data_IF_021680809200
#
_entry.id   IF_021680809200
#
_cell.length_a   1.000
_cell.length_b   1.000
_cell.length_c   1.000
_cell.angle_alpha   90.00
_cell.angle_beta   90.00
_cell.angle_gamma   90.00
#
_symmetry.space_group_name_H-M   'P 1'
#
loop_
_entity.id
_entity.type
_entity.pdbx_description
1 polymer ?
#
# COMPACT_ATOMS: atom_id res chain seq x y z
N UNK A 1 -20.32 9.72 0.61
CA UNK A 1 -18.99 9.38 1.44
C UNK A 1 -17.91 8.82 0.67
N UNK A 2 -16.77 8.97 0.45
CA UNK A 2 -15.62 8.91 0.17
C UNK A 2 -14.60 8.24 1.23
N UNK A 3 -13.65 7.08 1.06
CA UNK A 3 -12.93 6.93 1.80
C UNK A 3 -11.58 6.69 0.82
N UNK A 4 -10.52 7.23 1.27
CA UNK A 4 -9.16 7.24 0.24
C UNK A 4 -8.04 7.04 0.46
N UNK A 5 -7.44 5.99 0.33
CA UNK A 5 -5.88 5.91 0.85
C UNK A 5 -5.04 5.65 0.10
N UNK A 6 -3.56 6.09 -0.06
CA UNK A 6 -2.59 5.79 -0.98
C UNK A 6 -1.63 5.25 -0.65
N UNK A 7 -1.12 4.21 -1.60
CA UNK A 7 0.20 3.62 -1.40
C UNK A 7 1.40 4.18 -0.76
N UNK A 8 2.40 3.43 -0.65
CA UNK A 8 3.96 4.03 -0.83
C UNK A 8 4.24 4.62 -1.96
N UNK A 9 5.43 4.84 -2.26
CA UNK A 9 6.36 4.81 -3.48
C UNK A 9 7.72 4.73 -3.21
N UNK A 10 8.19 4.22 -4.47
CA UNK A 10 9.68 3.35 -4.92
C UNK A 10 10.55 4.92 -4.20
N UNK A 11 11.76 4.75 -3.21
CA UNK A 11 12.14 5.60 -2.68
C UNK A 11 13.80 5.44 -3.62
N UNK A 12 14.18 6.59 -4.06
CA UNK A 12 15.63 6.11 -4.58
C UNK A 12 16.76 6.27 -3.46
N UNK A 13 17.80 5.18 -3.62
CA UNK A 13 19.12 5.30 -2.41
C UNK A 13 20.20 6.28 -3.38
N UNK A 14 19.98 6.08 -4.70
CA UNK A 14 21.21 6.89 -5.56
C UNK A 14 21.06 6.77 -7.55
N UNK A 15 21.61 7.15 -7.73
CA UNK A 15 21.10 7.31 -9.55
C UNK A 15 21.82 5.66 -9.38
N UNK A 16 20.38 5.15 -10.24
CA UNK A 16 19.93 3.25 -10.61
C UNK A 16 19.83 2.35 -9.56
N UNK A 17 19.56 2.71 -8.04
CA UNK A 17 19.86 2.28 -7.23
C UNK A 17 18.68 2.78 -5.92
N UNK A 18 17.69 1.74 -6.11
CA UNK A 18 16.13 2.30 -5.11
C UNK A 18 16.55 1.45 -3.49
N UNK A 19 16.14 1.90 -2.71
CA UNK A 19 15.78 0.93 -1.31
C UNK A 19 14.81 -0.09 -1.62
N UNK A 20 15.20 -1.23 -1.23
CA UNK A 20 13.84 -1.80 -1.35
C UNK A 20 12.38 -1.18 -0.76
N UNK A 21 11.88 -1.93 -1.26
CA UNK A 21 10.44 -1.31 -1.34
C UNK A 21 9.05 -2.08 -0.01
N UNK A 22 8.89 -1.10 0.65
CA UNK A 22 7.61 -1.63 1.38
C UNK A 22 6.35 -0.93 1.44
N UNK A 23 5.36 -1.33 1.17
CA UNK A 23 4.29 -1.12 1.16
C UNK A 23 3.73 -0.03 2.76
N UNK A 24 2.92 1.03 2.29
CA UNK A 24 2.24 1.33 3.64
C UNK A 24 1.38 0.57 3.96
N UNK A 25 1.34 0.63 5.85
CA UNK A 25 0.88 -0.76 6.76
C UNK A 25 -0.93 -0.37 6.38
N UNK A 26 -1.77 0.88 6.14
CA UNK A 26 -2.66 1.27 6.19
C UNK A 26 -3.63 0.53 4.45
N UNK A 27 -2.85 0.63 3.60
CA UNK A 27 -2.99 0.87 2.64
C UNK A 27 -2.70 -0.86 1.70
N UNK A 28 -1.82 -1.66 2.71
CA UNK A 28 -1.32 -3.34 2.89
C UNK A 28 -2.48 -4.04 3.26
N UNK A 29 -3.27 -3.14 4.31
CA UNK A 29 -4.32 -4.06 5.19
C UNK A 29 -5.39 -4.00 4.39
N UNK A 30 -5.60 -2.92 3.83
CA UNK A 30 -7.02 -2.64 3.14
C UNK A 30 -7.08 -3.16 1.85
N UNK A 31 -6.20 -3.12 0.66
CA UNK A 31 -6.01 -3.82 -0.51
C UNK A 31 -5.22 -5.06 -0.78
N UNK A 32 -4.15 -5.24 0.73
CA UNK A 32 -3.37 -6.58 0.06
C UNK A 32 -2.48 -6.27 -1.33
N UNK A 33 -2.48 -5.12 -1.60
CA UNK A 33 -1.98 -4.77 -2.71
C UNK A 33 -0.53 -4.09 -2.44
N UNK A 34 0.31 -4.96 -3.43
CA UNK A 34 2.12 -4.55 -2.45
C UNK A 34 2.57 -3.95 -4.00
N UNK A 35 2.10 -3.06 -4.85
CA UNK A 35 2.88 -2.57 -5.81
C UNK A 35 2.94 -0.84 -5.74
N UNK A 36 3.61 -0.08 -5.87
CA UNK A 36 4.29 1.41 -5.79
C UNK A 36 3.16 2.16 -6.39
N UNK A 37 2.69 3.50 -5.82
CA UNK A 37 2.24 4.90 -6.87
C UNK A 37 0.52 4.09 -7.06
N UNK A 38 -0.46 4.05 -6.01
CA UNK A 38 -1.49 3.31 -6.13
C UNK A 38 -2.31 4.10 -5.21
N UNK A 39 -3.38 3.83 -5.49
CA UNK A 39 -5.09 4.76 -4.72
C UNK A 39 -5.87 3.78 -4.81
N UNK A 40 -6.72 3.30 -2.94
CA UNK A 40 -8.03 3.13 -3.24
C UNK A 40 -8.74 3.76 -3.15
N UNK A 41 -9.64 3.87 -3.66
CA UNK A 41 -10.59 4.82 -3.37
C UNK A 41 -12.32 3.90 -2.90
N UNK A 42 -12.78 4.01 -1.81
CA UNK A 42 -13.95 3.27 -1.51
C UNK A 42 -15.13 4.09 -1.78
N UNK A 43 -16.50 4.18 -2.09
CA UNK A 43 -17.47 5.18 -2.37
C UNK A 43 -18.78 4.33 -1.82
N UNK A 44 -19.08 5.17 -0.95
CA UNK A 44 -20.62 4.56 -0.67
C UNK A 44 -21.49 6.05 -1.14
N UNK A 45 -22.62 5.55 -2.49
CA UNK A 45 -23.46 6.98 -2.32
C UNK A 45 -24.96 6.28 -2.72
N UNK A 46 -25.72 6.63 -2.22
CA UNK A 46 -27.13 5.95 -2.36
C UNK A 46 -27.71 4.55 -2.03
N UNK A 47 -26.98 3.98 -1.20
CA UNK A 47 -26.67 2.89 -0.30
C UNK A 47 -25.87 1.67 -1.16
N UNK A 48 -25.45 2.18 -2.68
CA UNK A 48 -24.18 1.39 -3.38
C UNK A 48 -23.30 1.81 -2.45
N UNK A 49 -22.04 0.90 -2.88
CA UNK A 49 -21.08 1.11 -2.31
C UNK A 49 -20.40 0.18 -3.75
N UNK A 50 -19.07 1.11 -3.73
CA UNK A 50 -18.31 0.39 -4.96
C UNK A 50 -16.62 0.69 -4.26
N UNK A 51 -15.78 -0.19 -4.50
CA UNK A 51 -14.42 0.10 -4.38
C UNK A 51 -13.70 0.20 -6.14
N UNK A 52 -13.15 1.11 -5.53
CA UNK A 52 -12.09 1.68 -7.04
C UNK A 52 -10.61 1.93 -6.99
N UNK A 53 -9.39 0.88 -7.57
CA UNK A 53 -8.29 1.17 -7.27
C UNK A 53 -7.51 1.97 -8.76
N UNK A 54 -6.19 2.52 -8.02
CA UNK A 54 -5.59 3.41 -9.32
C UNK A 54 -4.36 2.68 -9.23
N UNK A 55 -3.90 2.06 -10.33
CA UNK A 55 -2.69 1.31 -10.62
C UNK A 55 -1.76 1.43 -11.27
N UNK A 56 -0.02 1.48 -11.33
CA UNK A 56 0.53 1.61 -12.65
C UNK A 56 -0.17 0.73 -13.72
N UNK A 57 0.19 1.76 -15.32
CA UNK A 57 -0.54 0.75 -16.21
C UNK A 57 0.57 -0.35 -16.22
N UNK A 58 0.42 -1.61 -16.96
CA UNK A 58 1.16 -2.64 -17.71
C UNK A 58 2.58 -1.25 -18.58
N UNK A 59 3.65 -2.05 -18.28
CA UNK A 59 4.86 -1.16 -19.60
C UNK A 59 5.75 -2.44 -19.74
N UNK A 60 5.84 -2.95 -21.13
CA UNK A 60 6.65 -4.34 -21.28
C UNK A 60 7.93 -3.92 -21.16
N UNK A 61 8.17 -3.03 -21.73
CA UNK A 61 9.69 -2.03 -21.50
C UNK A 61 10.01 -1.75 -19.89
N UNK A 62 9.45 -1.17 -19.20
CA UNK A 62 9.58 -1.65 -17.67
C UNK A 62 9.67 -2.23 -17.17
N UNK A 63 8.87 -3.20 -17.28
CA UNK A 63 8.73 -4.49 -16.52
C UNK A 63 10.14 -5.88 -16.76
N UNK A 64 10.95 -5.10 -17.99
CA UNK A 64 12.28 -5.94 -18.34
C UNK A 64 12.94 -5.78 -17.13
N UNK A 65 12.85 -4.02 -16.60
CA UNK A 65 13.75 -4.04 -15.45
C UNK A 65 13.15 -4.12 -14.10
N UNK A 66 12.10 -3.49 -13.93
CA UNK A 66 11.46 -3.41 -12.67
C UNK A 66 10.36 -4.53 -12.19
N UNK A 67 10.27 -5.50 -13.25
CA UNK A 67 9.29 -7.02 -12.79
C UNK A 67 8.35 -6.20 -13.23
N UNK A 68 7.26 -7.43 -13.06
CA UNK A 68 5.95 -7.60 -13.87
C UNK A 68 4.62 -6.74 -12.74
N UNK A 69 4.10 -5.44 -13.87
CA UNK A 69 3.03 -4.49 -13.29
C UNK A 69 1.40 -5.75 -12.90
N UNK A 70 0.75 -5.45 -12.39
CA UNK A 70 -0.33 -5.99 -12.34
C UNK A 70 -1.44 -5.92 -13.15
N UNK A 71 -0.93 -4.43 -13.51
CA UNK A 71 -1.82 -3.29 -14.88
C UNK A 71 -3.32 -3.36 -14.30
N UNK A 72 -4.38 -2.56 -15.18
CA UNK A 72 -5.15 -2.06 -14.96
C UNK A 72 -6.24 -3.07 -15.35
N UNK A 73 -6.38 -4.14 -16.75
CA UNK A 73 -6.81 -5.17 -17.02
C UNK A 73 -7.15 -6.12 -15.93
N UNK A 74 -5.77 -6.25 -14.97
CA UNK A 74 -6.32 -7.65 -14.24
C UNK A 74 -6.21 -7.05 -12.93
N UNK A 75 -6.25 -5.56 -12.36
CA UNK A 75 -6.51 -5.35 -11.20
C UNK A 75 -7.71 -5.62 -10.56
N UNK A 76 -9.05 -5.74 -11.26
CA UNK A 76 -10.45 -5.73 -10.64
C UNK A 76 -10.28 -7.25 -9.94
N UNK A 77 -10.13 -8.24 -11.01
CA UNK A 77 -10.49 -9.40 -10.58
C UNK A 77 -9.38 -10.06 -9.82
N UNK A 78 -7.78 -9.81 -9.56
CA UNK A 78 -7.28 -9.89 -8.59
C UNK A 78 -7.25 -9.78 -7.37
N UNK A 79 -7.65 -8.23 -7.11
CA UNK A 79 -8.05 -7.33 -5.66
C UNK A 79 -9.32 -7.42 -5.49
N UNK A 80 -9.97 -7.84 -6.00
CA UNK A 80 -11.45 -8.09 -5.71
C UNK A 80 -11.94 -6.60 -5.80
N UNK A 81 -11.69 -5.75 -6.64
CA UNK A 81 -12.24 -4.67 -6.22
C UNK A 81 -13.47 -4.13 -7.79
N UNK A 82 -14.21 -3.20 -7.87
CA UNK A 82 -15.03 -3.03 -9.03
C UNK A 82 -14.76 -2.55 -9.99
N UNK A 83 -14.08 -1.55 -9.99
CA UNK A 83 -13.04 -0.67 -11.20
C UNK A 83 -11.73 -0.67 -10.97
N UNK A 84 -11.13 -0.45 -12.03
CA UNK A 84 -9.25 -0.33 -11.88
C UNK A 84 -9.03 0.76 -13.01
N UNK A 85 -8.28 2.03 -12.61
CA UNK A 85 -8.20 2.65 -13.72
C UNK A 85 -6.34 3.49 -13.49
N UNK A 86 -5.47 3.80 -14.15
CA UNK A 86 -4.41 3.90 -13.99
C UNK A 86 -3.85 5.47 -13.34
N UNK A 87 -2.64 5.05 -12.95
CA UNK A 87 -2.83 6.26 -11.70
C UNK A 87 -2.42 7.91 -12.10
N UNK A 88 -2.11 7.61 -13.61
CA UNK A 88 -1.94 8.46 -14.40
C UNK A 88 -3.63 9.04 -14.59
N UNK A 89 -4.67 8.58 -14.79
CA UNK A 89 -5.35 9.29 -14.96
C UNK A 89 -5.98 9.20 -13.19
N UNK A 90 -5.71 9.31 -12.17
CA UNK A 90 -6.00 9.76 -11.24
C UNK A 90 -6.93 10.96 -11.02
N UNK A 91 -6.10 12.25 -11.39
CA UNK A 91 -7.15 13.50 -11.29
C UNK A 91 -8.19 13.90 -12.15
N UNK A 92 -8.43 13.41 -13.37
CA UNK A 92 -9.85 13.36 -13.92
C UNK A 92 -10.60 12.71 -13.96
N UNK A 93 -10.40 11.22 -13.54
CA UNK A 93 -11.38 10.03 -12.80
C UNK A 93 -11.65 10.54 -11.25
N UNK A 94 -11.00 11.06 -10.50
CA UNK A 94 -11.53 11.44 -9.08
C UNK A 94 -12.51 12.56 -9.13
N UNK A 95 -12.29 13.81 -10.47
CA UNK A 95 -13.16 14.43 -10.37
C UNK A 95 -14.95 13.62 -11.23
N UNK A 96 -14.28 13.36 -11.76
CA UNK A 96 -15.97 12.57 -12.15
C UNK A 96 -16.43 11.70 -11.07
N UNK A 97 -15.55 11.14 -10.77
CA UNK A 97 -16.25 10.00 -9.30
C UNK A 97 -16.99 11.06 -7.92
N UNK A 98 -16.36 11.75 -7.76
CA UNK A 98 -16.74 12.92 -6.41
C UNK A 98 -17.72 13.71 -6.82
N UNK A 99 -18.45 13.84 -8.13
CA UNK A 99 -19.59 14.58 -7.86
C UNK A 99 -20.87 14.42 -7.13
N UNK A 100 -20.89 15.29 -6.36
CA UNK A 100 -22.15 15.93 -5.17
C UNK A 100 -21.37 15.18 -3.71
N UNK A 101 -20.28 14.48 -3.57
CA UNK A 101 -19.94 13.83 -2.49
C UNK A 101 -19.35 15.03 -1.52
N UNK A 102 -19.72 15.26 -0.13
CA UNK A 102 -20.01 16.21 0.94
C UNK A 102 -18.92 15.87 2.00
N UNK A 103 -18.27 14.39 1.58
CA UNK A 103 -17.66 13.59 3.11
C UNK A 103 -16.27 13.10 2.51
N UNK A 104 -14.87 13.79 2.64
CA UNK A 104 -14.17 12.74 2.08
C UNK A 104 -13.35 11.98 4.12
N UNK A 105 -13.18 10.81 3.85
CA UNK A 105 -12.35 10.42 4.96
C UNK A 105 -10.96 9.98 4.24
N UNK A 106 -10.18 11.15 5.11
CA UNK A 106 -8.53 11.10 4.27
C UNK A 106 -7.70 11.16 5.45
N UNK A 107 -6.28 10.78 4.85
CA UNK A 107 -5.36 10.91 6.13
C UNK A 107 -3.93 12.14 5.80
N UNK A 108 -4.08 13.48 5.68
CA UNK A 108 -3.22 14.08 5.13
C UNK A 108 -2.36 14.03 5.84
N UNK A 109 -1.01 14.37 5.04
CA UNK A 109 0.74 14.22 5.10
C UNK A 109 1.09 12.94 5.60
N UNK A 110 0.21 12.01 5.36
CA UNK A 110 0.68 10.53 5.03
C UNK A 110 1.99 9.84 4.04
N UNK A 111 0.86 10.49 2.84
CA UNK A 111 1.37 10.12 1.96
C UNK A 111 1.77 11.54 0.73
N UNK A 112 2.89 12.44 1.13
CA UNK A 112 2.76 13.22 -0.06
C UNK A 112 2.51 13.56 -1.36
N UNK A 113 3.34 12.83 -1.90
CA UNK A 113 2.59 12.81 -3.58
C UNK A 113 1.12 12.41 -3.90
N UNK A 114 0.30 11.78 -2.83
CA UNK A 114 -1.43 11.64 -2.92
C UNK A 114 -1.81 12.60 -2.43
N UNK A 115 -1.15 13.85 -1.59
CA UNK A 115 -1.83 15.39 -1.11
C UNK A 115 -1.53 16.37 -2.54
N UNK A 116 -0.51 16.12 -3.02
CA UNK A 116 -0.45 16.33 -4.61
C UNK A 116 -1.81 16.16 -5.24
N UNK A 117 -1.25 15.05 -6.11
CA UNK A 117 -2.57 14.29 -6.67
C UNK A 117 -3.90 15.22 -6.19
N UNK A 118 -4.05 15.20 -4.87
CA UNK A 118 -5.59 16.00 -4.48
C UNK A 118 -5.57 17.44 -4.73
N UNK A 119 -4.92 18.22 -4.30
CA UNK A 119 -4.66 19.52 -4.57
C UNK A 119 -4.61 19.93 -6.38
N UNK A 120 -4.46 18.81 -7.10
CA UNK A 120 -4.29 18.75 -8.51
C UNK A 120 -5.86 18.64 -8.80
N UNK A 121 -6.46 17.47 -8.15
CA UNK A 121 -7.68 17.76 -8.13
C UNK A 121 -8.49 18.61 -8.26
N UNK A 122 -8.34 19.75 -7.45
CA UNK A 122 -8.86 20.61 -6.85
C UNK A 122 -10.71 20.82 -6.36
N UNK A 123 -10.58 19.24 -6.46
CA UNK A 123 -12.32 19.22 -5.36
C UNK A 123 -12.29 19.76 -3.97
N UNK A 124 -13.22 20.70 -3.36
CA UNK A 124 -13.34 20.91 -2.83
C UNK A 124 -14.58 19.50 -1.74
N UNK A 125 -14.49 19.52 -0.45
CA UNK A 125 -15.14 18.95 0.35
C UNK A 125 -15.73 19.46 1.79
N UNK A 126 -17.04 19.60 1.69
CA UNK A 126 -17.19 19.98 2.91
C UNK A 126 -16.96 19.80 4.39
N UNK A 127 -16.38 18.52 4.49
CA UNK A 127 -15.85 17.88 5.78
C UNK A 127 -14.84 16.92 5.21
N UNK A 128 -13.83 16.62 5.63
CA UNK A 128 -12.53 16.12 5.76
C UNK A 128 -12.29 15.05 7.17
N UNK A 129 -12.29 13.85 7.38
CA UNK A 129 -11.91 13.33 8.38
C UNK A 129 -11.23 12.07 8.02
N UNK A 130 -10.13 12.44 9.22
CA UNK A 130 -9.00 11.60 9.33
C UNK A 130 -9.26 9.68 9.50
N UNK A 131 -9.31 9.14 8.62
CA UNK A 131 -9.50 7.92 8.91
C UNK A 131 -8.75 6.84 9.81
N UNK A 132 -7.16 7.47 9.82
CA UNK A 132 -6.18 6.77 11.09
C UNK A 132 -6.94 6.69 12.29
N UNK A 133 -7.68 6.90 13.50
CA UNK A 133 -8.56 6.55 14.48
C UNK A 133 -9.34 5.13 14.18
N UNK A 134 -10.45 5.15 13.65
CA UNK A 134 -11.30 4.66 13.10
C UNK A 134 -10.49 3.35 12.51
N UNK A 135 -9.48 2.82 11.08
CA UNK A 135 -8.73 2.25 11.16
C UNK A 135 -7.35 1.37 12.22
N UNK A 136 -7.25 1.92 12.92
CA UNK A 136 -6.51 1.67 14.08
C UNK A 136 -7.46 1.14 14.94
N UNK A 137 -8.69 1.07 15.65
CA UNK A 137 -9.16 0.55 15.84
C UNK A 137 -10.05 -1.07 15.00
N UNK A 138 -10.16 -0.50 14.34
CA UNK A 138 -10.42 -2.22 13.53
C UNK A 138 -9.53 -2.96 12.92
N UNK A 139 -7.99 -2.39 13.57
CA UNK A 139 -6.90 -3.16 13.26
C UNK A 139 -6.39 -3.91 14.45
N UNK A 140 -7.07 -3.46 15.68
CA UNK A 140 -6.65 -3.88 17.35
C UNK A 140 -7.10 -5.29 17.07
N UNK A 141 -8.64 -5.59 16.80
CA UNK A 141 -9.22 -7.21 16.92
C UNK A 141 -8.69 -7.56 15.85
N UNK A 142 -7.83 -9.26 15.66
CA UNK A 142 -7.51 -9.61 14.71
C UNK A 142 -8.28 -10.68 14.02
N UNK A 143 -8.59 -11.11 12.94
CA UNK A 143 -8.96 -11.88 12.40
C UNK A 143 -8.16 -13.70 13.12
N UNK A 144 -8.68 -14.82 12.64
CA UNK A 144 -8.05 -15.65 12.93
C UNK A 144 -7.35 -16.06 12.06
N UNK A 145 -7.27 -15.82 10.60
CA UNK A 145 -6.11 -15.72 10.08
C UNK A 145 -4.94 -15.01 9.95
N UNK A 146 -5.27 -13.36 10.21
CA UNK A 146 -4.36 -12.49 10.92
C UNK A 146 -3.46 -13.32 12.07
N UNK A 147 -4.03 -13.89 12.77
CA UNK A 147 -3.47 -14.42 13.86
C UNK A 147 -2.42 -15.69 13.37
N UNK A 148 -2.78 -16.52 12.71
CA UNK A 148 -2.43 -17.56 11.63
C UNK A 148 -0.57 -16.93 11.12
N UNK A 149 -1.10 -15.92 10.51
CA UNK A 149 -0.19 -15.17 9.45
C UNK A 149 0.98 -14.67 10.95
N UNK A 150 0.50 -13.87 11.99
CA UNK A 150 1.32 -13.33 13.19
C UNK A 150 2.40 -14.35 13.62
N UNK A 151 1.88 -15.72 13.93
CA UNK A 151 1.68 -16.67 14.40
C UNK A 151 3.24 -17.31 13.26
N UNK A 152 3.16 -17.29 12.20
CA UNK A 152 4.25 -17.75 11.34
C UNK A 152 5.49 -17.19 10.83
N UNK A 153 5.12 -15.70 11.11
CA UNK A 153 5.67 -14.40 11.34
C UNK A 153 7.05 -14.91 12.50
N UNK A 154 6.35 -14.97 13.42
CA UNK A 154 7.09 -14.94 14.91
C UNK A 154 7.92 -16.02 14.51
N UNK A 155 7.35 -17.48 14.17
CA UNK A 155 8.26 -18.91 14.31
C UNK A 155 9.39 -18.08 13.13
N UNK A 156 8.94 -17.71 12.10
CA UNK A 156 10.28 -17.57 11.24
C UNK A 156 11.38 -16.76 12.03
N UNK A 157 10.79 -15.39 12.15
CA UNK A 157 11.28 -14.43 13.15
C UNK A 157 12.34 -15.05 14.33
N UNK A 158 12.00 -16.29 15.41
CA UNK A 158 12.36 -16.90 16.20
C UNK A 158 13.45 -17.57 15.39
N UNK A 159 13.32 -18.26 14.34
CA UNK A 159 14.32 -19.30 13.61
C UNK A 159 15.77 -18.26 13.17
N UNK A 160 15.43 -17.25 12.76
CA UNK A 160 16.66 -16.10 12.67
C UNK A 160 16.86 -15.63 13.52
N UNK A 161 16.89 -15.32 14.55
CA UNK A 161 16.99 -14.78 15.96
C UNK A 161 18.45 -16.09 16.70
N UNK A 162 17.91 -17.40 16.16
CA UNK A 162 18.23 -18.61 17.19
C UNK A 162 19.63 -18.62 16.23
N UNK A 163 19.24 -18.92 14.12
CA UNK A 163 21.06 -18.61 13.79
C UNK A 163 21.38 -17.80 14.05
N UNK A 164 21.01 -16.49 14.13
CA UNK A 164 22.00 -15.57 14.45
C UNK A 164 22.80 -15.63 15.95
N UNK A 165 21.99 -16.08 16.87
CA UNK A 165 22.78 -16.65 18.48
C UNK A 165 23.79 -17.53 18.20
N UNK A 166 23.38 -18.20 17.39
CA UNK A 166 24.43 -19.70 16.85
C UNK A 166 25.63 -19.15 16.14
N UNK A 167 25.86 -18.40 15.16
CA UNK A 167 26.67 -17.74 14.01
C UNK A 167 27.32 -16.42 14.71
N UNK A 168 27.21 -15.86 15.68
CA UNK A 168 27.11 -14.67 16.53
C UNK A 168 29.04 -15.80 17.11
N UNK A 169 30.24 -15.25 16.53
CA UNK A 169 31.68 -15.34 17.26
C UNK A 169 32.39 -13.94 17.34
N UNK A 170 33.45 -14.17 18.15
CA UNK A 170 34.97 -13.32 17.86
C UNK A 170 34.86 -12.36 16.64
N UNK A 171 35.30 -11.67 16.28
CA UNK A 171 35.60 -11.35 14.70
C UNK A 171 34.89 -11.15 13.80
N UNK A 172 33.42 -11.77 14.06
CA UNK A 172 32.13 -11.36 12.75
C UNK A 172 32.03 -9.90 12.81
N UNK A 173 31.44 -9.46 11.83
CA UNK A 173 31.04 -8.13 11.49
C UNK A 173 29.44 -8.41 11.40
N UNK A 174 28.46 -7.21 11.46
CA UNK A 174 27.23 -7.23 12.08
C UNK A 174 26.49 -7.50 10.76
N UNK A 175 26.97 -7.44 9.37
CA UNK A 175 26.68 -6.84 8.62
C UNK A 175 26.10 -8.80 7.92
N UNK A 176 27.53 -9.44 8.77
CA UNK A 176 27.43 -11.40 8.19
C UNK A 176 26.14 -12.03 9.28
N UNK A 177 26.10 -11.37 10.39
CA UNK A 177 25.10 -11.81 11.10
C UNK A 177 24.00 -11.80 10.76
N UNK A 178 23.21 -10.46 9.84
CA UNK A 178 22.40 -9.60 9.27
C UNK A 178 22.30 -11.14 8.34
N UNK A 179 23.17 -11.06 7.47
CA UNK A 179 23.04 -11.92 6.28
C UNK A 179 22.22 -13.73 6.63
N UNK A 180 22.69 -13.81 7.78
CA UNK A 180 22.38 -15.32 8.93
C UNK A 180 21.32 -14.98 8.73
N UNK A 181 20.75 -13.57 9.55
CA UNK A 181 19.43 -13.88 9.77
C UNK A 181 18.33 -13.39 8.48
N UNK A 182 18.78 -12.62 7.57
CA UNK A 182 17.82 -12.56 6.55
C UNK A 182 17.92 -13.52 5.18
N UNK A 183 18.77 -14.59 5.77
CA UNK A 183 18.83 -15.87 4.69
C UNK A 183 17.76 -16.99 5.48
N UNK A 184 17.20 -16.61 6.14
CA UNK A 184 15.91 -17.21 7.44
C UNK A 184 14.58 -16.79 6.67
N UNK A 185 14.40 -15.40 6.42
CA UNK A 185 13.41 -14.89 5.95
C UNK A 185 13.12 -14.58 4.87
#
# INVERSE_FOLDING_TARGET
>A
SLFLVFSDIERRRNDGCDYPFRQDSYFWYLSGFNEPNSALLLRKQQGEQQAIIFVRPSDKLLEIWNGRRLGVDNAPQTLLVDTAYAIDEFVPQFKNLVQKQTALYYAPKQQPWGDALLEQSAVEFLSVFNWKPMLGEMRLFKSENEIALMQQAGQISALGHIKAMQQTRPNRLEYEVESDILHEF
#
